data_IF_466897181621
#
_entry.id   IF_466897181621
#
_cell.length_a   1.000
_cell.length_b   1.000
_cell.length_c   1.000
_cell.angle_alpha   90.00
_cell.angle_beta   90.00
_cell.angle_gamma   90.00
#
_symmetry.space_group_name_H-M   'P 1'
#
loop_
_entity.id
_entity.type
_entity.pdbx_description
1 polymer ?
#
# COMPACT_ATOMS: atom_id res chain seq x y z
N UNK A 1 34.04 16.61 11.35
CA UNK A 1 32.24 16.54 10.85
C UNK A 1 32.03 15.49 11.03
N UNK A 2 31.04 15.10 12.04
CA UNK A 2 30.35 13.95 12.33
C UNK A 2 29.41 14.31 11.56
N UNK A 3 29.25 13.56 10.29
CA UNK A 3 28.19 12.72 9.81
C UNK A 3 27.52 11.85 10.60
N UNK A 4 25.91 12.15 10.90
CA UNK A 4 25.32 11.80 11.09
C UNK A 4 24.00 11.12 10.72
N UNK A 5 24.47 10.43 9.90
CA UNK A 5 23.35 9.56 8.89
C UNK A 5 21.88 9.28 10.43
N UNK A 6 20.71 9.89 9.72
CA UNK A 6 19.55 9.45 10.59
C UNK A 6 18.39 8.31 10.08
N UNK A 7 17.66 7.74 10.85
CA UNK A 7 16.57 6.70 10.12
C UNK A 7 15.95 7.11 9.25
N UNK A 8 15.78 8.34 8.74
CA UNK A 8 15.63 9.26 7.57
C UNK A 8 16.20 9.64 6.80
N UNK A 9 17.55 9.22 6.57
CA UNK A 9 18.82 9.10 6.09
C UNK A 9 18.44 7.56 5.15
N UNK A 10 17.95 6.64 5.27
CA UNK A 10 18.01 5.32 5.15
C UNK A 10 16.96 5.65 3.17
N UNK A 11 17.76 4.91 2.56
CA UNK A 11 17.22 4.48 1.57
C UNK A 11 15.71 3.50 2.13
N UNK A 12 15.52 2.97 2.50
CA UNK A 12 14.66 1.88 2.83
C UNK A 12 13.51 2.80 3.63
N UNK A 13 13.62 4.03 4.61
CA UNK A 13 12.65 4.65 5.00
C UNK A 13 12.05 5.95 4.10
N UNK A 14 13.26 6.54 3.19
CA UNK A 14 12.78 6.95 1.78
C UNK A 14 11.44 6.26 0.84
N UNK A 15 11.87 5.39 0.91
CA UNK A 15 11.00 4.58 -0.50
C UNK A 15 9.58 3.96 0.27
N UNK A 16 9.79 3.71 2.07
CA UNK A 16 8.41 4.02 2.50
C UNK A 16 7.94 5.04 2.74
N UNK A 17 8.37 6.15 2.33
CA UNK A 17 7.26 7.94 2.23
C UNK A 17 6.75 7.90 1.21
N UNK A 18 7.27 7.06 0.08
CA UNK A 18 7.05 7.23 -1.49
C UNK A 18 5.17 6.43 -1.31
N UNK A 19 5.07 5.76 -0.71
CA UNK A 19 3.56 4.83 -0.56
C UNK A 19 2.72 5.74 -0.05
N UNK A 20 2.75 7.34 0.51
CA UNK A 20 1.85 7.81 0.66
C UNK A 20 1.68 9.41 -0.07
N UNK A 21 2.47 9.02 -1.12
CA UNK A 21 2.29 10.32 -1.87
C UNK A 21 1.15 10.10 -2.45
N UNK A 22 0.85 11.24 -2.80
CA UNK A 22 -0.79 11.40 -3.92
C UNK A 22 -0.50 11.30 -5.36
N UNK A 23 -0.84 10.78 -6.00
CA UNK A 23 -0.61 10.83 -7.18
C UNK A 23 -2.22 10.70 -8.39
N UNK A 24 -2.18 11.48 -9.68
CA UNK A 24 -2.95 11.48 -10.55
C UNK A 24 -3.08 10.06 -11.03
N UNK A 25 -3.02 8.79 -10.77
CA UNK A 25 -3.03 7.77 -11.16
C UNK A 25 -4.62 7.14 -11.53
N UNK A 26 -4.92 7.13 -12.57
CA UNK A 26 -6.12 6.36 -13.36
C UNK A 26 -6.54 4.98 -12.75
N UNK A 27 -5.97 4.34 -11.30
CA UNK A 27 -6.63 3.26 -11.09
C UNK A 27 -7.75 3.69 -10.38
N UNK A 28 -8.19 5.09 -9.84
CA UNK A 28 -9.54 4.97 -9.20
C UNK A 28 -10.51 4.73 -10.00
N UNK A 29 -10.79 4.81 -11.15
CA UNK A 29 -11.83 4.22 -12.22
C UNK A 29 -12.11 2.82 -12.03
N UNK A 30 -10.56 2.04 -12.07
CA UNK A 30 -11.03 0.47 -11.93
C UNK A 30 -11.29 0.12 -10.68
N UNK A 31 -10.40 0.57 -9.72
CA UNK A 31 -10.94 0.09 -8.49
C UNK A 31 -12.58 0.46 -7.63
N UNK A 32 -12.92 1.67 -8.74
CA UNK A 32 -14.44 2.25 -8.62
C UNK A 32 -15.33 1.21 -8.94
N UNK A 33 -14.90 0.45 -10.42
CA UNK A 33 -15.75 -0.34 -10.76
C UNK A 33 -15.71 -1.89 -10.05
N UNK A 34 -15.07 -2.33 -9.11
CA UNK A 34 -15.02 -3.30 -8.54
C UNK A 34 -16.04 -3.46 -7.53
N UNK A 35 -16.90 -4.36 -7.77
CA UNK A 35 -18.41 -4.81 -7.05
C UNK A 35 -18.08 -4.84 -5.21
N UNK A 36 -17.37 -4.99 -5.12
CA UNK A 36 -16.93 -5.66 -3.93
C UNK A 36 -16.15 -4.49 -2.82
N UNK A 37 -15.94 -3.56 -3.55
CA UNK A 37 -15.34 -2.29 -2.77
C UNK A 37 -16.12 -1.00 -3.55
N UNK A 38 -16.65 -0.62 -4.30
CA UNK A 38 -17.22 -0.16 -5.15
C UNK A 38 -18.09 0.88 -4.57
N UNK A 39 -18.57 0.51 -3.51
CA UNK A 39 -19.53 1.35 -2.26
C UNK A 39 -19.09 1.70 -1.28
N UNK A 40 -17.63 1.57 -0.78
CA UNK A 40 -16.57 2.22 0.17
C UNK A 40 -15.93 2.90 -0.62
N UNK A 41 -15.81 4.53 -0.26
CA UNK A 41 -15.13 4.84 -1.29
C UNK A 41 -13.70 5.44 -0.03
N UNK A 42 -13.37 5.03 0.72
CA UNK A 42 -11.95 4.99 1.44
C UNK A 42 -11.42 3.75 1.05
N UNK A 43 -12.04 2.25 1.12
CA UNK A 43 -11.25 1.67 0.24
C UNK A 43 -11.02 1.48 -1.13
N UNK A 44 -11.83 1.86 -2.16
CA UNK A 44 -11.72 2.41 -3.78
C UNK A 44 -10.64 3.30 -3.88
N UNK A 45 -10.26 4.42 -3.11
CA UNK A 45 -9.04 4.73 -2.51
C UNK A 45 -8.05 4.21 -2.31
N UNK A 46 -8.18 3.14 -0.97
CA UNK A 46 -6.61 2.32 -0.76
C UNK A 46 -6.19 1.76 -1.99
N UNK A 47 -7.35 1.13 -2.76
CA UNK A 47 -6.99 0.18 -3.99
C UNK A 47 -6.68 0.91 -4.78
N UNK A 48 -6.65 2.09 -5.87
CA UNK A 48 -5.98 2.85 -5.99
C UNK A 48 -4.68 2.84 -5.61
N UNK A 49 -4.40 3.53 -3.98
CA UNK A 49 -2.86 3.72 -4.20
C UNK A 49 -2.21 2.27 -3.64
N UNK A 50 -2.82 1.07 -3.00
CA UNK A 50 -1.62 0.15 -3.88
C UNK A 50 -1.72 -0.54 -4.72
N UNK A 51 -2.32 -0.78 -6.33
CA UNK A 51 -1.76 -0.36 -7.33
C UNK A 51 -1.12 0.13 -7.74
N UNK A 52 -1.20 1.78 -7.62
CA UNK A 52 0.21 2.39 -7.63
C UNK A 52 1.43 1.82 -6.65
N UNK A 53 1.48 1.74 -5.76
CA UNK A 53 2.48 1.20 -5.04
C UNK A 53 2.91 -0.32 -5.50
N UNK A 54 1.91 -0.84 -5.93
CA UNK A 54 2.51 -2.59 -6.95
C UNK A 54 3.68 -1.83 -8.49
N UNK A 55 2.92 -1.45 -9.16
CA UNK A 55 3.76 -0.53 -10.02
C UNK A 55 4.88 0.18 -9.75
N UNK A 56 5.35 0.73 -8.69
CA UNK A 56 6.50 1.37 -8.10
C UNK A 56 7.30 0.44 -7.96
N UNK A 57 7.10 -0.62 -7.01
CA UNK A 57 7.67 -1.86 -6.78
C UNK A 57 8.32 -2.67 -8.35
N UNK A 58 7.13 -2.41 -9.16
CA UNK A 58 7.48 -3.52 -10.20
C UNK A 58 8.52 -2.58 -10.98
N UNK A 59 8.22 -1.77 -11.21
CA UNK A 59 9.33 -0.79 -11.75
C UNK A 59 10.52 -0.52 -11.21
N UNK A 60 10.92 -0.54 -10.10
CA UNK A 60 11.94 -0.64 -8.74
C UNK A 60 12.57 -1.59 -8.78
N UNK A 61 12.21 -2.77 -8.93
CA UNK A 61 12.96 -4.55 -8.44
C UNK A 61 14.23 -4.55 -8.41
N UNK A 62 15.07 -3.97 -9.53
CA UNK A 62 16.35 -4.37 -9.73
C UNK A 62 17.11 -2.94 -9.25
N UNK A 63 16.50 -1.98 -8.55
CA UNK A 63 17.07 -0.51 -8.23
C UNK A 63 18.31 -0.62 -6.66
N UNK A 64 17.62 -1.93 -6.25
CA UNK A 64 18.26 -1.58 -5.20
C UNK A 64 18.27 -3.47 -4.31
N UNK A 65 19.30 -3.30 -3.29
CA UNK A 65 18.75 -5.18 -2.83
C UNK A 65 18.21 -5.45 -1.50
N UNK A 66 17.31 -4.44 -1.49
CA UNK A 66 16.25 -4.41 -0.99
C UNK A 66 14.79 -4.47 -0.65
N UNK A 67 14.46 -5.30 -2.47
CA UNK A 67 13.08 -5.56 -2.91
C UNK A 67 12.67 -6.13 -1.55
N UNK A 68 12.81 -7.46 -1.36
CA UNK A 68 11.96 -8.60 -0.44
C UNK A 68 11.64 -7.42 0.76
N UNK A 69 12.14 -6.35 1.14
CA UNK A 69 11.89 -5.67 2.17
C UNK A 69 10.40 -4.60 2.32
N UNK A 70 11.03 -3.78 0.55
CA UNK A 70 9.93 -2.89 0.32
C UNK A 70 8.04 -4.05 -0.31
N UNK A 71 8.33 -5.29 -0.10
CA UNK A 71 7.21 -6.14 -0.45
C UNK A 71 6.81 -6.31 0.98
N UNK A 72 7.27 -6.19 2.28
CA UNK A 72 6.76 -6.00 3.34
C UNK A 72 6.54 -5.04 3.82
N UNK A 73 7.19 -3.83 3.79
CA UNK A 73 6.87 -2.86 3.97
C UNK A 73 5.59 -2.34 3.28
N UNK A 74 5.46 -2.99 2.19
CA UNK A 74 3.91 -2.24 1.53
C UNK A 74 2.63 -3.32 2.14
N UNK A 75 2.82 -4.48 2.96
CA UNK A 75 1.76 -5.13 3.22
C UNK A 75 1.60 -4.49 4.86
N UNK A 76 3.05 -3.74 5.80
CA UNK A 76 2.71 -3.33 6.29
C UNK A 76 2.17 -1.59 6.36
N UNK A 77 2.15 -1.12 5.23
CA UNK A 77 1.44 0.28 5.13
C UNK A 77 -0.05 -0.26 4.72
N UNK A 78 -0.37 -1.09 4.11
CA UNK A 78 -1.87 -1.94 3.93
C UNK A 78 -2.27 -1.71 5.11
N UNK A 79 -2.03 -2.68 6.46
CA UNK A 79 -2.19 -2.72 7.42
C UNK A 79 -2.59 -1.59 8.64
N UNK A 80 -1.38 -0.23 8.25
CA UNK A 80 -2.13 0.73 8.91
C UNK A 80 -2.59 1.33 8.01
N UNK A 81 -3.21 1.58 6.93
CA UNK A 81 -4.25 2.00 6.11
C UNK A 81 -5.63 1.56 6.68
N UNK A 82 -5.77 0.28 6.91
CA UNK A 82 -7.05 -0.36 7.09
C UNK A 82 -7.18 -0.15 8.48
N UNK A 83 -6.66 0.05 9.51
CA UNK A 83 -6.37 0.26 11.21
C UNK A 83 -6.78 1.93 10.90
N UNK A 84 -6.25 2.64 10.39
CA UNK A 84 -6.17 4.57 10.76
C UNK A 84 -7.91 4.17 9.71
N UNK A 85 -8.60 3.70 9.05
CA UNK A 85 -9.84 3.96 7.81
C UNK A 85 -11.14 3.46 8.79
N UNK A 86 -10.50 1.97 8.97
CA UNK A 86 -11.74 0.99 8.76
C UNK A 86 -11.85 0.56 10.56
N UNK A 87 -11.01 0.66 11.15
CA UNK A 87 -10.47 0.51 12.19
C UNK A 87 -10.41 -0.91 12.78
N UNK A 88 -9.80 -1.62 11.66
CA UNK A 88 -9.35 -2.92 12.00
C UNK A 88 -8.29 -3.33 12.73
N UNK A 89 -8.91 -4.37 13.96
CA UNK A 89 -7.70 -4.44 14.67
C UNK A 89 -7.97 -6.10 15.25
N UNK A 90 -8.26 -6.53 13.92
CA UNK A 90 -8.48 -8.25 14.04
C UNK A 90 -7.23 -8.50 14.89
N UNK A 91 -7.14 -9.80 15.73
CA UNK A 91 -5.45 -10.06 16.12
C UNK A 91 -4.94 -10.23 14.64
N UNK A 92 -5.75 -11.09 13.80
CA UNK A 92 -4.82 -11.52 12.71
C UNK A 92 -5.86 -10.43 11.01
N UNK A 93 -5.31 -9.63 10.75
CA UNK A 93 -6.19 -9.07 10.01
C UNK A 93 -6.54 -9.65 8.53
N UNK A 94 -6.05 -10.90 8.34
CA UNK A 94 -6.58 -11.74 6.90
C UNK A 94 -7.84 -12.45 7.44
N UNK A 95 -8.63 -12.15 8.52
CA UNK A 95 -9.99 -12.58 9.14
C UNK A 95 -11.00 -11.11 9.02
N UNK A 96 -10.18 -10.16 8.78
CA UNK A 96 -11.25 -8.96 8.38
C UNK A 96 -12.35 -8.95 7.15
N UNK A 97 -13.46 -8.79 7.43
CA UNK A 97 -14.14 -8.62 5.60
C UNK A 97 -14.03 -7.62 5.11
N UNK A 98 -13.86 -6.41 5.69
CA UNK A 98 -12.77 -5.35 4.77
C UNK A 98 -11.31 -5.89 4.04
N UNK A 99 -10.24 -6.27 4.99
CA UNK A 99 -9.27 -6.90 4.05
C UNK A 99 -9.68 -7.87 3.01
N UNK A 100 -10.51 -8.86 3.62
CA UNK A 100 -10.78 -10.14 2.72
C UNK A 100 -11.99 -9.33 1.11
N UNK A 101 -12.34 -8.29 0.96
CA UNK A 101 -13.04 -7.43 0.44
C UNK A 101 -11.88 -7.28 -0.57
N UNK A 102 -11.01 -5.79 0.49
CA UNK A 102 -9.90 -5.32 -0.81
C UNK A 102 -9.03 -6.33 -1.13
N UNK A 103 -8.62 -7.58 -0.57
CA UNK A 103 -7.50 -8.58 -1.65
C UNK A 103 -8.11 -9.33 -2.38
N UNK A 104 -9.46 -9.54 -2.41
CA UNK A 104 -9.92 -10.28 -3.43
C UNK A 104 -10.34 -9.38 -4.85
N UNK A 105 -10.73 -7.94 -4.49
CA UNK A 105 -10.64 -7.04 -5.29
C UNK A 105 -8.89 -6.90 -6.06
N UNK A 106 -8.00 -7.10 -5.19
CA UNK A 106 -6.80 -6.48 -5.97
C UNK A 106 -6.36 -8.08 -6.48
N UNK A 107 -6.94 -8.95 -6.68
CA UNK A 107 -6.51 -10.56 -7.19
C UNK A 107 -7.18 -10.17 -8.52
N UNK A 108 -7.96 -9.53 -9.38
CA UNK A 108 -8.67 -9.53 -10.33
C UNK A 108 -8.19 -8.53 -11.29
N UNK A 109 -7.15 -7.22 -10.98
CA UNK A 109 -6.10 -6.95 -11.35
C UNK A 109 -4.25 -7.40 -11.76
#
# INVERSE_FOLDING_TARGET
>A
MELFATSEDLPSYEFYKKFNEDDNSDYYGICKAEPKIESDEELVKLCSKILKNLKLLAETKNQDNFHNKRCNDLNYWITEQLNKNHGVKDELIINSPTYISLYTALSFF
#
